data_IF_184667844249
#
_entry.id   IF_184667844249
#
_cell.length_a   1.000
_cell.length_b   1.000
_cell.length_c   1.000
_cell.angle_alpha   90.00
_cell.angle_beta   90.00
_cell.angle_gamma   90.00
#
_symmetry.space_group_name_H-M   'P 1'
#
loop_
_entity.id
_entity.type
_entity.pdbx_description
1 polymer ?
#
# COMPACT_ATOMS: atom_id res chain seq x y z
N UNK A 1 11.42 14.22 -11.83
CA UNK A 1 12.43 13.25 -12.52
C UNK A 1 11.18 12.13 -12.53
N UNK A 2 10.62 11.51 -11.34
CA UNK A 2 10.08 10.11 -11.64
C UNK A 2 9.11 10.21 -12.67
N UNK A 3 8.31 11.45 -12.78
CA UNK A 3 6.92 11.45 -13.98
C UNK A 3 7.48 11.89 -15.78
N UNK A 4 8.43 12.41 -15.40
CA UNK A 4 9.38 11.97 -17.13
C UNK A 4 9.54 10.83 -17.45
N UNK A 5 10.53 9.18 -16.25
CA UNK A 5 10.69 8.60 -16.58
C UNK A 5 9.62 8.07 -17.09
N UNK A 6 8.41 7.97 -16.39
CA UNK A 6 7.10 6.50 -16.97
C UNK A 6 6.48 6.85 -18.09
N UNK A 7 6.72 8.64 -18.71
CA UNK A 7 6.12 8.95 -20.28
C UNK A 7 6.87 8.26 -21.37
N UNK A 8 7.93 7.77 -21.16
CA UNK A 8 9.06 7.46 -21.82
C UNK A 8 9.13 6.08 -21.86
N UNK A 9 8.29 5.56 -20.98
CA UNK A 9 8.66 4.32 -20.64
C UNK A 9 7.47 3.26 -21.66
N UNK A 10 8.05 2.23 -22.41
CA UNK A 10 7.72 1.40 -23.20
C UNK A 10 6.60 0.72 -22.64
N UNK A 11 5.44 0.33 -22.57
CA UNK A 11 4.68 -0.74 -21.66
C UNK A 11 4.68 -2.34 -22.45
N UNK A 12 5.72 -3.10 -21.32
CA UNK A 12 6.66 -4.43 -22.51
C UNK A 12 4.78 -5.20 -22.95
N UNK A 13 4.45 -5.70 -24.09
CA UNK A 13 3.97 -6.22 -25.10
C UNK A 13 4.50 -7.38 -24.86
N UNK A 14 3.97 -8.12 -24.66
CA UNK A 14 3.80 -9.94 -24.87
C UNK A 14 3.32 -10.03 -25.83
N UNK A 15 2.19 -9.89 -26.08
CA UNK A 15 1.56 -10.83 -27.29
C UNK A 15 1.42 -10.33 -28.72
N UNK A 16 0.82 -10.87 -29.58
CA UNK A 16 1.13 -10.44 -31.56
C UNK A 16 -0.65 -9.50 -31.33
N UNK A 17 -1.08 -9.27 -30.75
CA UNK A 17 -2.40 -8.32 -30.65
C UNK A 17 -2.47 -7.13 -29.97
N UNK A 18 -1.82 -5.92 -30.14
CA UNK A 18 -1.43 -4.44 -29.47
C UNK A 18 -2.81 -4.20 -29.33
N UNK A 19 -3.71 -4.64 -28.51
CA UNK A 19 -4.93 -4.01 -27.52
C UNK A 19 -4.31 -2.74 -26.99
N UNK A 20 -4.53 -1.70 -26.49
CA UNK A 20 -3.92 -0.35 -26.35
C UNK A 20 -3.88 -1.16 -24.37
N UNK A 21 -2.59 -1.16 -24.02
CA UNK A 21 -2.80 -1.93 -22.59
C UNK A 21 -2.39 -0.11 -21.98
N UNK A 22 -2.96 -0.31 -20.59
CA UNK A 22 -3.37 1.11 -19.91
C UNK A 22 -1.68 1.15 -19.33
N UNK A 23 -0.75 2.01 -19.55
CA UNK A 23 0.92 2.43 -19.24
C UNK A 23 0.16 3.02 -17.82
N UNK A 24 1.49 3.03 -17.31
CA UNK A 24 1.72 3.91 -15.92
C UNK A 24 1.31 5.37 -16.06
N UNK A 25 1.86 6.11 -16.72
CA UNK A 25 1.27 7.15 -16.94
C UNK A 25 -0.13 7.73 -16.69
N UNK A 26 -0.87 6.63 -17.91
CA UNK A 26 -2.27 6.48 -18.44
C UNK A 26 -3.21 6.46 -16.76
N UNK A 27 -2.85 5.91 -16.36
CA UNK A 27 -2.95 5.19 -14.86
C UNK A 27 -2.60 6.08 -13.57
N UNK A 28 -1.64 6.76 -13.49
CA UNK A 28 -1.51 8.17 -12.89
C UNK A 28 -2.73 9.04 -13.31
N UNK A 29 -2.80 9.43 -14.79
CA UNK A 29 -3.20 10.97 -15.29
C UNK A 29 -4.59 10.10 -15.12
N UNK A 30 -5.31 9.27 -15.18
CA UNK A 30 -6.77 8.82 -14.80
C UNK A 30 -7.38 8.81 -13.15
N UNK A 31 -6.28 8.79 -12.37
CA UNK A 31 -6.69 8.79 -10.80
C UNK A 31 -6.18 10.21 -10.21
N UNK A 32 -5.41 11.13 -11.11
CA UNK A 32 -5.22 12.14 -10.62
C UNK A 32 -6.67 13.11 -11.35
N UNK A 33 -7.25 12.95 -12.35
CA UNK A 33 -8.43 13.34 -12.97
C UNK A 33 -9.63 13.15 -11.87
N UNK A 34 -9.94 11.79 -11.48
CA UNK A 34 -10.38 11.51 -10.41
C UNK A 34 -10.65 11.88 -9.14
N UNK A 35 -9.32 11.90 -9.02
CA UNK A 35 -9.18 12.95 -7.95
C UNK A 35 -9.77 14.42 -7.90
N UNK A 36 -9.19 14.99 -9.08
CA UNK A 36 -9.43 16.55 -9.07
C UNK A 36 -10.52 16.71 -9.17
N UNK A 37 -11.58 15.87 -9.97
CA UNK A 37 -13.36 15.98 -10.16
C UNK A 37 -13.74 15.55 -8.87
N UNK A 38 -13.90 14.24 -7.79
CA UNK A 38 -14.39 14.17 -7.01
C UNK A 38 -13.93 15.23 -5.70
N UNK A 39 -13.06 15.83 -5.81
CA UNK A 39 -12.63 16.71 -4.43
C UNK A 39 -12.71 17.75 -5.20
N UNK A 40 -13.26 18.24 -6.05
CA UNK A 40 -13.69 19.52 -6.50
C UNK A 40 -14.03 20.93 -5.52
N UNK A 41 -13.38 21.70 -5.85
CA UNK A 41 -12.92 22.83 -4.64
C UNK A 41 -11.87 22.83 -3.57
N UNK A 42 -11.53 21.40 -3.51
CA UNK A 42 -10.14 20.99 -2.80
C UNK A 42 -9.09 21.00 -3.03
N UNK A 43 -7.90 20.89 -2.48
CA UNK A 43 -6.40 21.53 -2.95
C UNK A 43 -5.79 19.52 -3.52
N UNK A 44 -5.89 19.00 -4.55
CA UNK A 44 -5.18 18.33 -4.37
C UNK A 44 -4.14 18.54 -5.71
N UNK A 45 -3.37 17.76 -4.69
CA UNK A 45 -1.51 17.85 -4.96
C UNK A 45 -1.32 16.73 -6.62
N UNK A 46 -0.41 17.69 -6.97
CA UNK A 46 0.32 16.31 -7.95
C UNK A 46 0.82 15.02 -7.59
N UNK A 47 0.52 13.74 -8.50
CA UNK A 47 0.81 12.29 -7.87
C UNK A 47 2.42 12.50 -7.59
N UNK A 48 2.55 11.84 -6.27
CA UNK A 48 4.33 11.95 -6.16
C UNK A 48 4.34 10.30 -6.50
N UNK A 49 5.13 10.03 -7.37
CA UNK A 49 5.45 8.45 -8.32
C UNK A 49 6.68 8.06 -8.18
N UNK A 50 6.86 6.71 -7.51
CA UNK A 50 7.82 5.63 -7.04
C UNK A 50 8.08 4.53 -8.31
N UNK A 51 8.96 4.47 -8.84
CA UNK A 51 9.19 3.15 -9.65
C UNK A 51 10.38 2.03 -9.30
N UNK A 52 10.27 0.94 -9.80
CA UNK A 52 10.73 -0.23 -9.44
C UNK A 52 12.29 0.26 -10.37
N UNK A 53 13.35 -0.53 -10.28
CA UNK A 53 14.48 -0.49 -11.11
C UNK A 53 13.93 -0.41 -12.76
N UNK A 54 14.94 -0.32 -13.30
CA UNK A 54 14.40 -0.08 -14.83
C UNK A 54 14.81 -1.62 -15.33
N UNK A 55 14.06 -2.44 -15.85
CA UNK A 55 14.08 -3.73 -16.46
C UNK A 55 14.61 -3.48 -18.37
N UNK A 56 15.07 -4.10 -18.86
CA UNK A 56 15.85 -4.20 -20.15
C UNK A 56 14.32 -4.96 -20.95
N UNK A 57 13.78 -4.13 -22.10
CA UNK A 57 13.20 -5.33 -22.51
C UNK A 57 12.94 -5.14 -24.09
N UNK A 58 12.33 -5.00 -25.27
CA UNK A 58 11.99 -5.67 -26.84
C UNK A 58 10.72 -5.05 -26.85
N UNK A 59 11.13 -3.84 -28.13
CA UNK A 59 10.03 -3.28 -28.72
C UNK A 59 8.89 -4.21 -28.87
N UNK A 60 7.79 -4.21 -29.39
CA UNK A 60 7.08 -5.03 -30.54
C UNK A 60 7.59 -5.97 -31.50
N UNK A 61 7.90 -5.03 -32.23
CA UNK A 61 8.69 -5.46 -33.51
C UNK A 61 9.56 -6.30 -33.14
N UNK A 62 10.55 -6.50 -32.67
CA UNK A 62 11.54 -7.18 -32.33
C UNK A 62 11.46 -8.82 -31.24
N UNK A 63 10.02 -9.04 -30.90
CA UNK A 63 9.66 -9.42 -29.80
C UNK A 63 10.04 -10.91 -30.19
N UNK A 64 10.36 -11.69 -31.72
CA UNK A 64 10.56 -12.72 -32.10
C UNK A 64 11.87 -12.95 -32.84
N UNK A 65 12.78 -11.53 -32.78
CA UNK A 65 14.22 -11.59 -32.98
C UNK A 65 15.25 -12.70 -31.58
N UNK A 66 15.81 -13.25 -33.06
CA UNK A 66 16.68 -13.93 -32.01
C UNK A 66 17.74 -12.70 -30.99
N UNK A 67 18.49 -13.46 -29.97
CA UNK A 67 19.08 -12.89 -29.12
C UNK A 67 19.95 -11.81 -29.85
N UNK A 68 21.02 -12.81 -30.87
CA UNK A 68 22.12 -12.15 -31.72
C UNK A 68 21.43 -11.46 -32.60
N UNK A 69 20.89 -10.98 -33.31
CA UNK A 69 19.65 -10.22 -34.40
C UNK A 69 19.43 -9.18 -33.57
N UNK A 70 19.72 -9.34 -32.46
CA UNK A 70 19.04 -7.39 -31.54
C UNK A 70 19.88 -6.32 -32.18
N UNK A 71 19.54 -5.57 -32.52
CA UNK A 71 20.09 -4.09 -32.55
C UNK A 71 19.91 -3.48 -31.23
N UNK A 72 20.12 -2.00 -31.04
CA UNK A 72 20.30 -1.70 -30.35
C UNK A 72 18.59 -0.49 -30.27
N UNK A 73 18.39 -0.17 -31.48
CA UNK A 73 16.91 0.03 -31.62
C UNK A 73 16.11 -0.78 -31.32
N UNK A 74 16.31 -1.97 -31.28
CA UNK A 74 15.13 -3.02 -30.87
C UNK A 74 14.85 -2.91 -29.53
N UNK A 75 15.96 -2.54 -28.58
CA UNK A 75 15.82 -2.46 -26.96
C UNK A 75 15.18 -1.51 -26.41
N UNK A 76 14.20 -1.88 -25.36
CA UNK A 76 13.30 -0.53 -24.98
C UNK A 76 14.04 -0.73 -23.02
N UNK A 77 13.34 0.06 -22.63
CA UNK A 77 13.46 0.05 -20.91
C UNK A 77 11.90 0.12 -20.73
N UNK A 78 11.61 -0.56 -19.30
CA UNK A 78 10.36 -0.16 -18.45
C UNK A 78 10.44 -0.83 -17.08
N UNK A 79 10.04 -0.34 -16.48
CA UNK A 79 9.33 -0.27 -14.94
C UNK A 79 8.16 -1.37 -14.52
N UNK A 80 8.57 -2.64 -13.85
CA UNK A 80 7.90 -3.52 -14.11
C UNK A 80 6.54 -2.94 -12.89
N UNK A 81 7.07 -2.28 -11.74
CA UNK A 81 6.54 -1.88 -10.49
C UNK A 81 6.15 -0.22 -10.77
N UNK A 82 5.20 0.28 -10.44
CA UNK A 82 4.85 1.70 -10.16
C UNK A 82 4.07 1.13 -8.99
N UNK A 83 3.96 2.71 -8.04
CA UNK A 83 3.18 3.15 -6.99
C UNK A 83 3.04 4.79 -7.20
N UNK A 84 1.82 5.34 -6.74
CA UNK A 84 1.97 7.04 -6.97
C UNK A 84 1.17 7.34 -5.33
N UNK A 85 1.36 8.23 -4.87
CA UNK A 85 0.19 9.08 -4.32
C UNK A 85 -0.05 10.23 -4.50
N UNK A 86 -1.08 10.52 -4.48
CA UNK A 86 -2.14 12.21 -4.51
C UNK A 86 -2.43 12.29 -2.92
N UNK A 87 -1.95 13.26 -2.65
CA UNK A 87 -2.23 14.03 -1.38
C UNK A 87 -3.45 14.65 -1.48
N UNK A 88 -4.22 15.17 -0.48
CA UNK A 88 -5.30 15.95 -0.57
C UNK A 88 -5.45 17.07 0.91
N UNK A 89 -4.30 17.77 0.90
CA UNK A 89 -3.96 18.73 2.25
C UNK A 89 -5.01 19.38 3.23
N UNK A 90 -5.68 19.68 1.93
CA UNK A 90 -7.31 20.41 2.59
C UNK A 90 -7.97 19.58 3.33
N UNK A 91 -8.07 18.81 3.43
CA UNK A 91 -8.74 17.01 3.61
C UNK A 91 -7.99 16.47 4.84
N UNK A 92 -7.87 16.52 6.44
CA UNK A 92 -7.56 16.51 7.13
C UNK A 92 -7.91 16.73 8.36
N UNK A 93 -7.06 15.36 9.35
CA UNK A 93 -7.78 14.99 10.70
C UNK A 93 -6.18 14.75 11.77
N UNK A 94 -7.20 15.04 12.94
CA UNK A 94 -5.74 15.03 14.25
C UNK A 94 -5.96 13.48 14.95
N UNK A 95 -4.89 12.85 15.08
CA UNK A 95 -5.33 11.78 15.91
C UNK A 95 -4.04 11.66 16.92
N UNK A 96 -4.77 11.97 18.30
CA UNK A 96 -3.27 12.23 18.97
C UNK A 96 -2.58 13.82 18.65
N UNK A 97 -1.40 13.75 18.74
CA UNK A 97 -0.88 14.81 18.17
C UNK A 97 -0.32 14.84 16.91
N UNK A 98 -0.80 13.70 15.96
CA UNK A 98 -0.53 13.86 14.64
C UNK A 98 -1.54 14.37 13.62
N UNK A 99 -0.97 15.02 12.78
CA UNK A 99 -2.09 15.55 11.75
C UNK A 99 -2.06 14.24 10.43
N UNK A 100 -3.61 14.20 9.66
CA UNK A 100 -3.07 13.12 9.12
C UNK A 100 -4.37 13.69 8.21
N UNK A 101 -3.53 13.90 6.44
CA UNK A 101 -3.99 14.13 5.31
C UNK A 101 -4.57 12.93 4.44
N UNK A 102 -5.89 13.45 4.31
CA UNK A 102 -6.51 12.63 3.45
C UNK A 102 -5.22 12.08 2.20
N UNK A 103 -4.97 10.72 1.73
CA UNK A 103 -4.37 10.30 0.17
C UNK A 103 -4.90 9.74 -0.35
N UNK A 104 -4.54 8.97 -1.53
CA UNK A 104 -5.15 8.64 -2.77
C UNK A 104 -3.45 7.65 -3.11
N UNK A 105 -4.12 6.56 -2.94
CA UNK A 105 -2.24 5.85 -3.37
C UNK A 105 -2.60 4.50 -4.58
N UNK A 106 -2.10 4.54 -5.57
CA UNK A 106 -2.03 3.84 -6.48
C UNK A 106 -0.72 2.61 -7.15
N UNK A 107 -1.04 1.43 -7.07
CA UNK A 107 -0.10 0.04 -7.35
C UNK A 107 -0.27 -0.27 -8.69
N UNK A 108 0.65 -0.52 -9.53
CA UNK A 108 0.80 -1.63 -10.49
C UNK A 108 1.96 -2.31 -10.91
N UNK A 109 1.65 -3.62 -11.61
CA UNK A 109 2.63 -4.62 -10.97
C UNK A 109 2.71 -5.66 -12.23
N UNK A 110 3.77 -5.13 -13.18
CA UNK A 110 3.11 -5.94 -14.75
C UNK A 110 3.52 -7.56 -14.19
N UNK A 111 4.25 -8.33 -13.14
CA UNK A 111 4.85 -9.54 -12.79
C UNK A 111 3.06 -10.30 -12.03
N UNK A 112 2.34 -9.63 -11.82
CA UNK A 112 1.48 -9.68 -11.04
C UNK A 112 0.34 -10.27 -12.00
N UNK A 113 0.37 -9.85 -13.44
CA UNK A 113 -0.34 -9.71 -14.49
C UNK A 113 0.05 -10.91 -15.31
N UNK A 114 -0.92 -11.58 -16.34
CA UNK A 114 -0.68 -12.24 -17.35
C UNK A 114 -0.97 -11.67 -18.67
N UNK A 115 0.16 -10.83 -18.68
CA UNK A 115 0.49 -9.72 -20.07
C UNK A 115 0.91 -10.57 -21.75
N UNK A 116 0.37 -12.11 -21.27
CA UNK A 116 0.43 -12.93 -22.83
C UNK A 116 -1.03 -13.44 -23.22
N UNK A 117 -2.00 -12.68 -22.14
CA UNK A 117 -3.44 -12.94 -22.41
C UNK A 117 -4.50 -11.72 -22.62
N UNK A 118 -4.92 -11.86 -24.36
CA UNK A 118 -5.45 -11.26 -24.76
C UNK A 118 -7.03 -10.06 -23.92
N UNK A 119 -7.51 -11.56 -23.34
CA UNK A 119 -8.79 -11.14 -22.95
C UNK A 119 -8.82 -10.91 -21.67
N UNK A 120 -7.98 -10.79 -20.68
CA UNK A 120 -8.13 -10.58 -19.08
C UNK A 120 -7.83 -8.95 -18.43
N UNK A 121 -8.89 -8.43 -17.90
CA UNK A 121 -8.41 -7.21 -18.10
C UNK A 121 -7.36 -7.20 -17.16
N UNK A 122 -6.45 -5.73 -16.79
CA UNK A 122 -5.89 -5.16 -16.31
C UNK A 122 -6.02 -5.03 -14.79
N UNK A 123 -4.76 -5.51 -14.11
CA UNK A 123 -5.27 -5.60 -12.71
C UNK A 123 -3.98 -4.20 -12.13
N UNK A 124 -4.99 -3.59 -11.33
CA UNK A 124 -4.47 -2.41 -10.57
C UNK A 124 -4.96 -2.78 -8.86
N UNK A 125 -4.14 -1.64 -8.13
CA UNK A 125 -4.69 -1.70 -6.74
C UNK A 125 -4.65 -0.11 -6.07
N UNK A 126 -5.77 -0.01 -5.52
CA UNK A 126 -6.18 1.45 -5.73
C UNK A 126 -6.31 1.68 -3.86
N UNK A 127 -6.14 2.30 -3.36
CA UNK A 127 -6.18 2.46 -1.72
C UNK A 127 -6.68 4.24 -1.68
N UNK A 128 -7.63 4.53 -0.57
CA UNK A 128 -7.97 5.93 -0.31
C UNK A 128 -7.84 5.68 0.77
N UNK A 129 -7.33 6.34 2.15
CA UNK A 129 -6.91 6.87 3.37
C UNK A 129 -6.37 8.19 3.91
N UNK A 130 -5.32 7.67 4.78
CA UNK A 130 -4.71 8.92 5.96
C UNK A 130 -3.29 8.55 5.78
N UNK A 131 -2.26 9.60 5.38
CA UNK A 131 -1.40 10.05 5.71
C UNK A 131 -0.89 10.73 6.68
N UNK A 132 -0.26 10.08 7.73
CA UNK A 132 0.70 10.58 8.78
C UNK A 132 1.85 11.87 8.63
N UNK A 133 1.74 12.69 8.52
CA UNK A 133 2.11 14.07 8.30
C UNK A 133 3.97 13.90 8.70
N UNK A 134 3.80 13.21 9.77
CA UNK A 134 4.99 13.32 10.67
C UNK A 134 5.74 12.03 10.08
N UNK A 135 5.09 11.15 9.69
CA UNK A 135 6.18 10.04 9.31
C UNK A 135 6.12 9.65 8.06
N UNK A 136 4.83 9.94 7.39
CA UNK A 136 4.51 9.83 5.90
C UNK A 136 4.16 8.42 5.95
N UNK A 137 3.03 8.05 7.03
CA UNK A 137 3.23 6.26 7.28
C UNK A 137 1.35 6.35 6.67
N UNK A 138 1.21 5.16 5.98
CA UNK A 138 0.06 5.24 5.39
C UNK A 138 -0.99 4.67 6.03
N UNK A 139 -1.85 5.13 6.36
CA UNK A 139 -3.33 4.30 7.18
C UNK A 139 -4.21 3.55 6.16
N UNK A 140 -4.55 2.85 6.18
CA UNK A 140 -5.37 2.46 4.74
C UNK A 140 -6.49 1.27 5.69
N UNK A 141 -8.11 1.34 5.64
CA UNK A 141 -8.93 0.86 6.24
C UNK A 141 -9.85 -0.38 4.92
N UNK A 142 -9.74 -1.36 5.31
CA UNK A 142 -10.86 -2.30 4.73
C UNK A 142 -11.52 -1.51 3.19
N UNK A 143 -12.72 -0.72 3.70
CA UNK A 143 -13.54 0.23 2.70
C UNK A 143 -13.20 1.12 2.08
N UNK A 144 -11.46 1.65 2.45
CA UNK A 144 -10.93 2.09 1.49
C UNK A 144 -9.92 1.49 0.51
N UNK A 145 -10.08 0.35 0.43
CA UNK A 145 -9.11 -0.36 -0.52
C UNK A 145 -9.96 -1.35 -1.60
N UNK A 146 -9.18 -1.29 -3.09
CA UNK A 146 -9.55 -2.47 -3.80
C UNK A 146 -8.23 -3.14 -4.31
N UNK A 147 -8.13 -4.09 -3.72
CA UNK A 147 -7.12 -4.74 -4.23
C UNK A 147 -6.89 -5.69 -5.56
N UNK A 148 -8.19 -5.93 -5.87
CA UNK A 148 -8.38 -6.65 -7.65
C UNK A 148 -9.03 -5.97 -8.23
N UNK A 149 -8.78 -4.80 -8.49
CA UNK A 149 -9.12 -3.93 -9.60
C UNK A 149 -8.98 -4.26 -11.00
N UNK A 150 -10.14 -4.92 -11.55
CA UNK A 150 -9.45 -5.38 -12.95
C UNK A 150 -10.47 -4.49 -14.10
N UNK A 151 -9.67 -3.87 -15.07
CA UNK A 151 -10.47 -2.90 -15.83
C UNK A 151 -9.78 -2.86 -17.03
N UNK A 152 -10.44 -2.56 -18.43
CA UNK A 152 -10.06 -3.22 -19.74
C UNK A 152 -9.50 -1.64 -20.64
N UNK A 153 -10.45 -0.09 -19.62
CA UNK A 153 -9.90 1.13 -20.05
C UNK A 153 -9.50 1.84 -19.06
N UNK A 154 -9.27 3.36 -19.38
CA UNK A 154 -9.26 4.17 -18.48
C UNK A 154 -10.44 4.85 -18.16
N UNK A 155 -11.55 5.04 -19.26
CA UNK A 155 -12.85 4.81 -18.45
C UNK A 155 -13.37 3.96 -17.44
N UNK A 156 -12.81 2.93 -17.59
CA UNK A 156 -13.29 2.04 -16.60
C UNK A 156 -12.62 2.52 -15.08
N UNK A 157 -11.39 2.35 -15.39
CA UNK A 157 -10.51 2.77 -14.43
C UNK A 157 -11.17 4.16 -13.69
N UNK A 158 -11.17 5.23 -14.27
CA UNK A 158 -11.64 6.74 -13.79
C UNK A 158 -13.48 6.25 -12.73
N UNK A 159 -14.23 5.11 -13.68
CA UNK A 159 -15.16 5.13 -12.77
C UNK A 159 -15.03 4.61 -11.60
N UNK A 160 -14.41 2.91 -11.29
CA UNK A 160 -14.02 2.67 -10.42
C UNK A 160 -13.01 3.03 -9.35
N UNK A 161 -12.44 4.60 -9.44
CA UNK A 161 -11.79 5.06 -8.66
C UNK A 161 -12.79 6.12 -8.00
N UNK A 162 -13.52 6.75 -8.55
CA UNK A 162 -14.78 7.20 -8.53
C UNK A 162 -15.75 6.73 -7.61
N UNK A 163 -16.04 5.34 -7.16
CA UNK A 163 -16.88 3.99 -7.04
C UNK A 163 -15.99 4.36 -5.52
N UNK A 164 -14.42 3.82 -5.53
CA UNK A 164 -13.65 3.89 -4.22
C UNK A 164 -14.09 4.99 -3.47
N UNK A 165 -13.99 6.21 -4.16
CA UNK A 165 -14.48 7.71 -3.37
C UNK A 165 -15.26 7.39 -2.76
N UNK A 166 -16.12 7.53 -3.14
CA UNK A 166 -17.70 7.51 -2.95
C UNK A 166 -18.04 6.83 -1.83
N UNK A 167 -17.59 5.47 -2.18
CA UNK A 167 -17.64 4.89 -0.99
C UNK A 167 -16.72 4.45 0.42
N UNK A 168 -15.75 5.60 0.38
CA UNK A 168 -14.89 5.08 1.70
C UNK A 168 -15.70 6.37 2.69
N UNK A 169 -15.64 5.57 3.49
CA UNK A 169 -16.14 6.18 5.15
C UNK A 169 -15.01 6.64 6.01
N UNK A 170 -14.37 7.89 5.57
CA UNK A 170 -13.46 8.68 6.56
C UNK A 170 -13.82 8.98 7.86
N UNK A 171 -14.93 8.92 8.19
CA UNK A 171 -15.59 8.78 9.56
C UNK A 171 -15.12 7.87 10.56
N UNK A 172 -15.50 6.64 9.89
CA UNK A 172 -15.38 5.11 10.32
C UNK A 172 -13.57 4.88 10.67
N UNK A 173 -12.98 5.13 9.72
CA UNK A 173 -11.48 5.30 9.68
C UNK A 173 -11.14 5.95 10.74
N UNK A 174 -11.48 7.13 11.28
CA UNK A 174 -10.80 7.77 11.91
C UNK A 174 -10.98 7.91 13.31
N UNK A 175 -12.39 7.36 13.24
CA UNK A 175 -12.63 6.69 14.83
C UNK A 175 -12.15 5.64 15.29
N UNK A 176 -12.15 4.80 14.55
CA UNK A 176 -11.42 3.60 14.92
C UNK A 176 -9.52 4.11 15.07
N UNK A 177 -8.89 4.50 14.21
CA UNK A 177 -7.24 5.50 14.58
C UNK A 177 -7.55 6.05 16.41
N UNK A 178 -8.57 6.83 16.54
CA UNK A 178 -8.71 7.64 17.78
C UNK A 178 -9.14 6.34 18.74
N UNK A 179 -9.45 5.81 18.45
CA UNK A 179 -9.53 4.71 19.79
C UNK A 179 -8.18 3.83 20.49
N UNK A 180 -7.51 3.47 19.01
CA UNK A 180 -6.10 3.17 19.18
C UNK A 180 -5.23 4.31 20.60
N UNK A 181 -5.66 5.48 20.01
CA UNK A 181 -4.70 6.32 20.87
C UNK A 181 -5.24 5.86 22.12
N UNK A 182 -6.46 5.49 22.66
CA UNK A 182 -6.73 5.95 23.94
C UNK A 182 -6.90 4.32 25.09
N UNK A 183 -5.83 3.22 24.38
CA UNK A 183 -5.66 2.22 24.72
C UNK A 183 -3.72 2.19 24.90
N UNK A 184 -3.80 2.34 26.43
CA UNK A 184 -2.24 2.49 26.74
C UNK A 184 -1.73 1.00 26.19
N UNK A 185 -0.77 0.45 26.52
CA UNK A 185 0.17 -0.61 26.27
C UNK A 185 1.34 -0.87 27.19
N UNK A 186 1.52 -2.46 27.86
CA UNK A 186 2.45 -2.34 28.83
C UNK A 186 4.25 -2.34 27.50
N UNK A 187 4.97 -2.08 28.03
CA UNK A 187 6.36 -3.13 27.45
C UNK A 187 6.14 -4.35 27.62
N UNK A 188 6.33 -4.86 28.74
CA UNK A 188 5.46 -6.63 28.26
C UNK A 188 4.67 -6.82 27.41
N UNK A 189 3.40 -6.20 27.70
CA UNK A 189 2.40 -6.95 26.92
C UNK A 189 3.15 -6.48 25.03
N UNK A 190 3.75 -5.38 25.09
CA UNK A 190 4.37 -4.94 23.20
C UNK A 190 5.77 -6.15 22.99
N UNK A 191 6.46 -6.82 24.22
CA UNK A 191 7.35 -7.63 23.68
C UNK A 191 6.59 -9.14 23.76
N UNK A 192 5.50 -9.28 24.39
CA UNK A 192 4.81 -10.42 24.69
C UNK A 192 4.15 -10.58 22.93
N UNK A 193 3.53 -9.58 22.53
CA UNK A 193 3.16 -9.51 20.88
C UNK A 193 4.05 -9.50 20.13
N UNK A 194 5.30 -8.81 20.36
CA UNK A 194 6.86 -9.05 19.54
C UNK A 194 6.91 -10.51 19.31
N UNK A 195 7.49 -11.36 20.37
CA UNK A 195 7.38 -12.56 20.50
C UNK A 195 6.61 -13.56 19.87
N UNK A 196 5.15 -13.24 19.82
CA UNK A 196 3.92 -13.67 19.50
C UNK A 196 4.04 -13.51 17.80
N UNK A 197 4.19 -12.64 17.73
CA UNK A 197 4.61 -12.16 15.63
C UNK A 197 5.69 -12.66 14.94
N UNK A 198 6.86 -13.13 15.84
CA UNK A 198 7.56 -14.14 15.42
C UNK A 198 7.77 -15.31 15.21
N UNK A 199 6.81 -15.81 16.43
CA UNK A 199 6.33 -16.89 16.34
C UNK A 199 5.38 -17.33 15.26
N UNK A 200 4.13 -16.86 15.19
CA UNK A 200 3.64 -16.87 13.98
C UNK A 200 4.30 -17.31 12.80
N UNK A 201 5.37 -16.42 12.59
CA UNK A 201 5.89 -16.59 11.38
C UNK A 201 6.46 -18.18 11.17
N UNK A 202 7.03 -18.98 12.30
CA UNK A 202 7.27 -20.50 12.52
C UNK A 202 6.48 -21.72 12.95
N UNK A 203 4.94 -21.16 12.93
CA UNK A 203 4.04 -21.88 13.24
C UNK A 203 3.76 -22.89 11.62
N UNK A 204 3.47 -24.30 11.68
CA UNK A 204 2.94 -25.05 10.69
C UNK A 204 1.40 -24.16 9.73
N UNK A 205 1.55 -23.95 8.62
CA UNK A 205 0.79 -23.60 7.69
C UNK A 205 -0.82 -23.96 8.41
N UNK A 206 -1.30 -24.96 8.88
CA UNK A 206 -2.43 -25.17 9.09
C UNK A 206 -2.78 -24.10 10.61
N UNK A 207 -2.22 -24.00 11.16
CA UNK A 207 -2.10 -23.50 12.38
C UNK A 207 -2.23 -21.90 12.16
N UNK A 208 -1.18 -21.15 11.18
CA UNK A 208 -1.28 -20.02 10.74
C UNK A 208 -2.53 -19.70 9.88
N UNK A 209 -3.45 -20.65 9.41
CA UNK A 209 -4.92 -20.49 8.73
C UNK A 209 -5.82 -20.60 9.56
N UNK A 210 -5.87 -20.82 11.28
CA UNK A 210 -6.75 -20.78 12.04
C UNK A 210 -6.73 -19.42 13.23
N UNK A 211 -5.57 -18.65 12.82
CA UNK A 211 -4.94 -17.15 13.40
C UNK A 211 -5.50 -16.02 12.10
N UNK A 212 -5.69 -14.70 12.85
CA UNK A 212 -5.76 -13.72 11.79
C UNK A 212 -4.57 -13.56 11.25
N UNK A 213 -5.11 -13.64 10.12
CA UNK A 213 -3.24 -12.95 8.74
C UNK A 213 -2.35 -12.06 9.56
N UNK A 214 -1.36 -12.17 9.45
CA UNK A 214 -0.25 -11.59 9.64
C UNK A 214 0.81 -11.76 8.18
N UNK A 215 0.87 -10.35 7.86
CA UNK A 215 2.07 -10.01 6.64
C UNK A 215 3.28 -9.20 6.96
N UNK A 216 3.58 -8.95 7.98
CA UNK A 216 4.95 -8.29 8.44
C UNK A 216 5.80 -9.80 8.55
N UNK A 217 7.10 -9.18 7.61
CA UNK A 217 8.03 -10.51 7.75
C UNK A 217 9.11 -10.15 9.14
N UNK A 218 9.66 -11.22 9.13
CA UNK A 218 10.75 -11.37 10.44
C UNK A 218 11.55 -10.08 10.90
N UNK A 219 12.44 -9.91 9.38
CA UNK A 219 13.05 -8.59 9.11
C UNK A 219 12.31 -6.81 9.61
N UNK A 220 10.42 -7.09 9.01
CA UNK A 220 10.13 -5.98 9.90
C UNK A 220 9.64 -6.19 11.11
N UNK A 221 9.18 -7.87 12.08
CA UNK A 221 9.09 -7.89 13.79
C UNK A 221 10.45 -6.81 14.37
N UNK A 222 11.41 -7.15 13.34
CA UNK A 222 12.52 -6.43 13.86
C UNK A 222 12.74 -4.85 13.85
N UNK A 223 12.47 -4.47 12.96
CA UNK A 223 12.12 -3.60 12.88
C UNK A 223 11.19 -2.53 13.80
N UNK A 224 9.98 -3.15 14.34
CA UNK A 224 8.97 -2.66 15.05
C UNK A 224 10.25 -2.30 16.10
N UNK A 225 10.57 -3.59 16.75
CA UNK A 225 10.99 -3.67 17.84
C UNK A 225 12.07 -2.28 17.70
N UNK A 226 13.01 -2.42 17.09
CA UNK A 226 14.34 -1.22 16.99
C UNK A 226 13.55 0.13 17.15
N UNK A 227 12.45 0.47 16.15
CA UNK A 227 11.80 1.55 16.37
C UNK A 227 11.33 2.15 17.85
N UNK A 228 10.37 0.97 18.52
CA UNK A 228 10.53 1.63 19.80
C UNK A 228 11.21 1.95 20.42
N UNK A 229 12.06 1.45 20.78
CA UNK A 229 13.42 1.93 21.16
C UNK A 229 14.02 3.29 20.76
N UNK A 230 14.11 3.65 19.21
CA UNK A 230 14.47 4.91 18.79
C UNK A 230 14.15 5.48 17.83
N UNK A 231 12.56 5.19 17.13
CA UNK A 231 11.69 6.25 16.48
C UNK A 231 11.57 7.31 17.27
N UNK A 232 12.02 8.39 16.74
CA UNK A 232 11.50 9.72 17.61
C UNK A 232 10.25 10.19 18.03
N UNK A 233 9.53 9.47 16.83
CA UNK A 233 8.00 9.91 17.13
C UNK A 233 7.28 8.88 17.71
N UNK A 234 7.54 7.93 17.57
CA UNK A 234 6.67 6.58 18.15
C UNK A 234 7.11 5.33 19.17
N UNK A 235 8.72 6.25 19.46
CA UNK A 235 9.85 5.34 20.59
C UNK A 235 8.91 5.77 21.72
N UNK A 236 8.97 4.71 22.58
CA UNK A 236 7.85 4.78 23.72
C UNK A 236 8.96 4.14 24.85
N UNK A 237 10.34 3.94 24.89
CA UNK A 237 11.60 3.11 25.90
C UNK A 237 11.32 3.73 27.06
N UNK A 238 10.91 3.35 28.16
CA UNK A 238 11.04 4.30 29.16
C UNK A 238 9.57 5.53 29.30
N UNK A 239 8.82 5.44 28.21
CA UNK A 239 7.86 6.27 28.55
C UNK A 239 6.44 5.83 28.18
N UNK A 240 5.42 5.98 28.01
CA UNK A 240 4.12 5.68 27.94
C UNK A 240 3.88 5.12 26.14
N UNK A 241 3.92 4.37 26.30
CA UNK A 241 2.93 3.15 25.12
C UNK A 241 1.34 3.27 24.87
N UNK A 242 1.09 3.19 23.63
CA UNK A 242 -0.28 2.96 23.41
C UNK A 242 -0.47 2.75 21.83
N UNK A 243 -1.97 2.72 21.59
CA UNK A 243 -2.02 1.29 20.45
C UNK A 243 -1.53 2.03 18.89
N UNK A 244 -1.71 3.74 19.32
CA UNK A 244 -1.54 4.34 18.05
C UNK A 244 -0.22 4.21 17.82
N UNK A 245 0.82 4.61 18.89
CA UNK A 245 1.80 4.39 18.59
C UNK A 245 2.59 2.95 18.07
N UNK A 246 1.75 1.90 18.39
CA UNK A 246 1.98 0.63 18.18
C UNK A 246 2.32 0.31 16.57
N UNK A 247 0.53 0.93 16.03
CA UNK A 247 0.33 1.02 14.83
C UNK A 247 1.19 1.84 13.98
N UNK A 248 1.96 3.23 14.27
CA UNK A 248 2.84 3.72 13.50
C UNK A 248 4.08 2.84 13.57
N UNK A 249 4.42 2.06 14.26
CA UNK A 249 5.50 1.55 14.31
C UNK A 249 5.42 0.30 13.47
N UNK A 250 4.11 -0.49 13.49
CA UNK A 250 3.93 -1.67 12.01
C UNK A 250 3.98 -0.63 10.44
N UNK A 251 3.32 0.46 10.94
CA UNK A 251 3.23 1.22 9.24
C UNK A 251 4.54 1.62 9.23
N UNK A 252 4.90 1.90 9.92
CA UNK A 252 6.38 2.26 9.71
C UNK A 252 7.91 1.22 9.22
N UNK A 253 7.37 0.15 9.70
CA UNK A 253 8.13 -1.01 9.47
C UNK A 253 7.63 -1.19 7.70
N UNK A 254 6.52 -1.34 7.29
CA UNK A 254 5.62 -1.47 6.29
C UNK A 254 6.72 -0.60 5.09
N UNK A 255 7.21 0.41 5.58
CA UNK A 255 7.98 1.48 4.54
C UNK A 255 9.46 0.50 3.84
N UNK A 256 9.85 -0.61 4.41
CA UNK A 256 10.69 -1.37 3.89
C UNK A 256 10.28 -2.67 2.74
N UNK A 257 8.56 -2.36 2.47
CA UNK A 257 7.73 -3.60 1.56
C UNK A 257 8.32 -3.22 -0.12
N UNK A 258 8.51 -4.23 -0.55
CA UNK A 258 8.46 -4.08 -2.38
C UNK A 258 7.18 -3.30 -2.79
N UNK A 259 6.93 -2.24 -3.49
CA UNK A 259 5.66 -1.21 -3.84
C UNK A 259 4.55 -2.23 -4.36
N UNK A 260 4.71 -3.89 -4.69
CA UNK A 260 3.58 -4.47 -4.97
C UNK A 260 2.91 -5.52 -3.81
N UNK A 261 3.64 -4.97 -2.41
CA UNK A 261 2.96 -5.67 -1.40
C UNK A 261 2.79 -4.88 -0.36
N UNK A 262 3.03 -3.37 -1.04
CA UNK A 262 3.21 -2.27 0.34
C UNK A 262 1.89 -2.01 0.72
N UNK A 263 0.59 -2.15 -0.10
CA UNK A 263 -0.85 -1.61 0.18
C UNK A 263 -1.37 -2.87 0.99
N UNK A 264 -1.24 -4.13 1.06
CA UNK A 264 -1.78 -4.88 1.08
C UNK A 264 -1.09 -5.15 2.67
N UNK A 265 0.27 -5.04 3.05
CA UNK A 265 0.46 -4.68 4.65
C UNK A 265 0.23 -3.26 5.19
N UNK A 266 -0.23 -2.41 4.82
CA UNK A 266 -0.74 -1.54 4.99
C UNK A 266 -1.77 -1.85 5.52
N UNK A 267 -2.88 -2.48 4.99
CA UNK A 267 -3.76 -2.91 5.47
C UNK A 267 -3.82 -3.83 6.61
N UNK A 268 -2.87 -4.77 6.36
CA UNK A 268 -2.89 -5.62 7.53
C UNK A 268 -2.28 -5.16 8.92
N UNK A 269 -1.64 -3.81 8.63
CA UNK A 269 -1.06 -3.10 9.68
C UNK A 269 -2.68 -2.42 10.16
N UNK A 270 -3.26 -2.08 9.62
CA UNK A 270 -4.30 -1.87 10.77
C UNK A 270 -5.03 -2.60 11.39
N UNK A 271 -5.47 -4.07 10.73
CA UNK A 271 -6.75 -4.86 10.71
C UNK A 271 -5.55 -5.57 12.18
N UNK A 272 -4.31 -5.96 12.14
CA UNK A 272 -3.22 -5.98 13.32
C UNK A 272 -3.16 -5.38 14.48
N UNK A 273 -3.72 -3.70 14.79
CA UNK A 273 -3.66 -3.03 15.37
C UNK A 273 -4.86 -2.64 15.79
N UNK A 274 -6.03 -2.87 15.29
CA UNK A 274 -7.58 -2.60 15.47
C UNK A 274 -7.67 -3.99 16.36
N UNK A 275 -7.41 -5.14 15.74
CA UNK A 275 -7.94 -6.71 16.31
C UNK A 275 -6.91 -6.74 17.69
N UNK A 276 -5.93 -6.34 18.03
CA UNK A 276 -4.95 -6.87 19.09
C UNK A 276 -5.59 -5.48 20.16
N UNK A 277 -5.72 -4.53 19.69
CA UNK A 277 -6.86 -3.50 20.56
C UNK A 277 -7.85 -4.09 20.72
N UNK A 278 -8.86 -4.45 20.43
CA UNK A 278 -10.10 -5.29 20.51
C UNK A 278 -9.95 -6.41 21.71
N UNK A 279 -8.86 -6.87 21.24
CA UNK A 279 -8.33 -8.64 22.11
C UNK A 279 -7.76 -8.14 23.40
N UNK A 280 -7.16 -6.25 24.07
CA UNK A 280 -6.74 -6.15 24.89
C UNK A 280 -8.24 -5.64 25.85
N UNK A 281 -9.32 -5.29 25.32
CA UNK A 281 -10.76 -5.10 25.85
C UNK A 281 -11.79 -6.91 25.55
N UNK A 282 -10.80 -7.80 25.42
CA UNK A 282 -11.41 -9.16 25.89
C UNK A 282 -12.08 -9.82 24.59
N UNK A 283 -11.78 -9.58 22.83
CA UNK A 283 -12.38 -9.76 22.02
C UNK A 283 -11.38 -11.24 21.80
N UNK A 284 -12.07 -12.20 21.03
CA UNK A 284 -11.27 -13.35 21.05
C UNK A 284 -10.52 -13.94 20.42
N UNK A 285 -10.81 -12.88 19.07
CA UNK A 285 -10.46 -13.18 17.90
C UNK A 285 -8.64 -13.16 17.45
N UNK A 286 -8.05 -12.08 18.33
CA UNK A 286 -6.66 -11.84 18.36
C UNK A 286 -5.92 -12.09 18.96
N UNK A 287 -6.68 -12.35 20.25
CA UNK A 287 -6.22 -13.30 21.83
C UNK A 287 -5.32 -13.92 21.81
N UNK A 288 -4.76 -14.63 20.71
CA UNK A 288 -3.44 -15.69 20.41
C UNK A 288 -2.28 -14.84 20.29
N UNK A 289 -2.46 -13.19 20.22
CA UNK A 289 -1.03 -12.49 19.87
C UNK A 289 -1.02 -11.54 21.60
N UNK A 290 -2.14 -11.75 22.22
CA UNK A 290 -1.37 -10.79 23.77
C UNK A 290 -1.27 -12.02 24.65
N UNK A 291 -2.00 -13.14 25.13
CA UNK A 291 -1.49 -14.59 25.52
C UNK A 291 -0.37 -15.26 25.29
#
# INVERSE_FOLDING_TARGET
GSEMCIRDSITPVFSKDNELTINHAAFVETIQDAAQSFFSGERVEQADIRVSHIIKGRIPEAIHKPANQLLESDKTIYYERAAFSIDVPTIYETVGENKLNLSIVGVRAYNQMNLYSKKVPELFRLAIGFKNQVCCNMCIFTNGYKDDLRVSNTTELYRAALELFNNYNPAKHLYLMQQLGNTSMSEHQFAQIIGKMRLYQCLPTGYQKALPRMLLTDTQINSVAKAYINDENFGSFGSELNMWKFYNLLTGANKSSYIDSFLDRSLNATEMAVGINAALHGDERYKWFID
#
